data_IF_331215530730
#
_entry.id   IF_331215530730
#
_cell.length_a   1.000
_cell.length_b   1.000
_cell.length_c   1.000
_cell.angle_alpha   90.00
_cell.angle_beta   90.00
_cell.angle_gamma   90.00
#
_symmetry.space_group_name_H-M   'P 1'
#
loop_
_entity.id
_entity.type
_entity.pdbx_description
1 polymer ?
#
# COMPACT_ATOMS: atom_id res chain seq x y z
N UNK A 1 16.40 -2.14 11.81
CA UNK A 1 15.90 -0.86 12.21
C UNK A 1 14.22 -0.61 12.65
N UNK A 2 14.10 -0.55 14.11
CA UNK A 2 12.70 -0.35 14.65
C UNK A 2 12.32 0.90 14.79
N UNK A 3 10.89 1.61 14.28
CA UNK A 3 10.66 2.63 15.21
C UNK A 3 9.70 2.17 15.70
N UNK A 4 8.84 2.58 16.83
CA UNK A 4 8.10 2.55 17.93
C UNK A 4 7.53 3.73 18.37
N UNK A 5 5.91 4.11 18.35
CA UNK A 5 5.60 5.24 18.53
C UNK A 5 6.13 6.63 18.20
N UNK A 6 6.65 6.63 17.45
CA UNK A 6 7.71 7.44 16.71
C UNK A 6 6.67 8.77 15.53
N UNK A 7 6.82 10.28 15.55
CA UNK A 7 6.29 10.50 14.32
C UNK A 7 7.42 10.91 13.24
N UNK A 8 7.15 10.33 12.47
CA UNK A 8 8.22 10.41 11.27
C UNK A 8 6.91 11.24 9.87
N UNK A 9 6.31 11.98 9.95
CA UNK A 9 5.22 12.55 9.31
C UNK A 9 6.20 13.69 8.63
N UNK A 10 6.01 13.59 7.37
CA UNK A 10 6.78 14.43 5.91
C UNK A 10 8.22 13.84 6.23
N UNK A 11 8.93 13.29 6.99
CA UNK A 11 10.79 12.64 6.54
C UNK A 11 10.31 12.31 4.70
N UNK A 12 11.93 11.91 4.64
CA UNK A 12 12.37 12.05 3.32
C UNK A 12 13.21 10.71 3.47
N UNK A 13 12.85 9.46 3.13
CA UNK A 13 13.47 8.24 2.60
C UNK A 13 13.90 8.43 1.41
N UNK A 14 14.65 8.75 1.12
CA UNK A 14 15.51 8.65 -0.38
C UNK A 14 16.76 8.09 -0.97
N UNK A 15 16.33 7.73 -1.83
CA UNK A 15 17.85 6.20 -2.44
C UNK A 15 18.26 5.65 -1.02
N UNK A 16 17.65 5.56 0.05
CA UNK A 16 17.80 4.37 0.99
C UNK A 16 17.92 3.18 0.62
N UNK A 17 18.90 2.28 1.52
CA UNK A 17 18.88 0.55 1.24
C UNK A 17 19.13 -0.17 2.63
N UNK A 18 17.59 -0.32 3.39
CA UNK A 18 17.76 -0.82 4.53
C UNK A 18 17.70 -2.67 4.12
N UNK A 19 18.41 -3.37 5.05
CA UNK A 19 17.59 -4.60 5.31
C UNK A 19 16.41 -4.92 5.69
N UNK A 20 15.95 -4.45 7.03
CA UNK A 20 14.76 -4.67 7.61
C UNK A 20 14.89 -2.96 8.43
N UNK A 21 13.36 -2.66 7.90
CA UNK A 21 12.57 -1.77 9.15
C UNK A 21 11.41 -2.20 9.07
N UNK A 22 10.80 -1.95 10.16
CA UNK A 22 9.79 -1.95 11.42
C UNK A 22 9.44 -0.27 11.92
N UNK A 23 7.99 -0.27 11.40
CA UNK A 23 7.12 0.97 12.16
C UNK A 23 5.99 0.42 12.83
N UNK A 24 6.08 0.73 14.16
CA UNK A 24 4.59 0.01 14.78
C UNK A 24 4.25 1.30 15.72
N UNK A 25 3.23 0.96 15.62
CA UNK A 25 2.27 2.68 15.99
C UNK A 25 2.88 3.86 16.09
N UNK A 26 3.18 4.00 14.26
CA UNK A 26 3.68 5.72 14.22
C UNK A 26 3.09 6.65 13.54
N UNK A 27 3.32 7.75 13.18
CA UNK A 27 2.76 8.49 12.21
C UNK A 27 3.59 8.60 11.11
N UNK A 28 3.50 8.28 9.96
CA UNK A 28 4.15 8.30 8.85
C UNK A 28 3.10 9.07 7.71
N UNK A 29 2.38 10.39 8.11
CA UNK A 29 1.48 11.42 7.13
C UNK A 29 2.52 11.86 6.64
N UNK A 30 2.10 11.93 5.21
CA UNK A 30 3.44 12.47 4.29
C UNK A 30 4.54 12.00 3.82
N UNK A 31 4.77 11.05 4.56
CA UNK A 31 5.92 10.57 4.30
C UNK A 31 6.17 10.00 3.09
N UNK A 32 7.86 10.40 2.95
CA UNK A 32 8.49 9.83 1.47
C UNK A 32 8.77 8.66 1.18
N UNK A 33 8.94 7.45 0.76
CA UNK A 33 9.67 6.34 0.70
C UNK A 33 10.43 6.24 -0.82
N UNK A 34 11.26 7.00 -1.16
CA UNK A 34 11.74 7.62 -2.76
C UNK A 34 12.98 6.58 -3.39
N UNK A 35 12.79 5.65 -4.45
CA UNK A 35 14.18 4.70 -4.92
C UNK A 35 14.73 4.40 -3.49
N UNK A 36 14.33 3.62 -2.92
CA UNK A 36 14.54 2.72 -1.74
C UNK A 36 14.53 1.07 -2.52
N UNK A 37 15.70 0.71 -1.58
CA UNK A 37 15.91 -0.71 -1.82
C UNK A 37 15.58 -1.44 0.09
N UNK A 38 14.32 -1.89 -0.21
CA UNK A 38 14.31 -2.35 1.09
C UNK A 38 13.89 -3.72 1.37
N UNK A 39 14.60 -5.01 1.85
CA UNK A 39 14.52 -6.00 2.12
C UNK A 39 13.37 -7.31 2.91
N UNK A 40 12.95 -6.12 3.95
CA UNK A 40 12.13 -6.33 4.71
C UNK A 40 11.04 -5.42 5.39
N UNK A 41 10.04 -4.59 4.95
CA UNK A 41 9.44 -3.50 6.00
C UNK A 41 8.20 -4.43 6.08
N UNK A 42 7.97 -4.09 7.58
CA UNK A 42 6.62 -3.91 8.43
C UNK A 42 6.29 -2.75 8.41
N UNK A 43 5.36 -2.93 8.33
CA UNK A 43 4.04 -1.87 9.08
C UNK A 43 3.02 -2.24 10.08
N UNK A 44 3.11 -2.32 11.07
CA UNK A 44 1.92 -2.11 12.04
C UNK A 44 1.28 -1.11 12.54
N UNK A 45 -0.30 -0.80 12.95
CA UNK A 45 -0.81 0.02 13.46
C UNK A 45 -0.17 1.70 13.87
N UNK A 46 -0.50 2.24 12.38
CA UNK A 46 0.24 3.25 11.70
C UNK A 46 -0.52 4.10 11.09
N UNK A 47 -0.47 5.48 11.13
CA UNK A 47 -1.43 6.16 10.40
C UNK A 47 -0.44 7.15 9.17
N UNK A 48 -1.31 6.43 7.67
CA UNK A 48 0.17 6.33 7.10
C UNK A 48 -0.80 7.38 5.51
N UNK A 49 -1.29 8.00 6.18
CA UNK A 49 -2.03 9.01 5.53
C UNK A 49 -1.44 10.02 4.96
N UNK A 50 -1.53 9.96 3.19
CA UNK A 50 -0.51 10.33 2.00
C UNK A 50 0.83 9.95 1.95
N UNK A 51 1.00 9.30 2.35
CA UNK A 51 2.52 8.62 2.48
C UNK A 51 2.62 8.45 0.96
N UNK A 52 3.56 8.28 0.39
CA UNK A 52 4.05 7.95 -1.22
C UNK A 52 5.51 7.24 -0.82
N UNK A 53 4.99 6.12 -1.67
CA UNK A 53 5.99 5.12 -2.01
C UNK A 53 6.63 4.86 -3.33
N UNK A 54 7.15 5.53 -4.08
CA UNK A 54 7.57 5.36 -5.08
C UNK A 54 8.90 5.00 -5.65
N UNK A 55 9.03 4.10 -7.02
CA UNK A 55 10.44 3.87 -7.36
C UNK A 55 11.33 2.45 -6.79
N UNK A 56 10.82 2.51 -5.98
CA UNK A 56 10.74 1.62 -4.43
C UNK A 56 10.98 -0.28 -5.10
N UNK A 57 11.63 -0.87 -4.44
CA UNK A 57 11.73 -2.40 -4.31
C UNK A 57 12.18 -3.19 -3.40
N UNK A 58 10.86 -3.46 -2.52
CA UNK A 58 10.69 -4.07 -1.60
C UNK A 58 10.39 -5.99 -1.54
N UNK A 59 11.47 -6.53 -1.01
CA UNK A 59 11.47 -8.00 -1.24
C UNK A 59 10.24 -8.71 -0.29
N UNK A 60 10.06 -8.44 0.76
CA UNK A 60 8.85 -8.49 1.79
C UNK A 60 8.20 -7.58 2.48
N UNK A 61 6.72 -7.40 2.17
CA UNK A 61 6.24 -5.99 2.54
C UNK A 61 4.92 -6.61 3.57
N UNK A 62 4.56 -6.48 4.81
CA UNK A 62 3.74 -6.80 5.53
C UNK A 62 2.98 -5.48 6.25
N UNK A 63 1.62 -5.35 5.81
CA UNK A 63 1.20 -4.04 6.51
C UNK A 63 -0.39 -4.84 7.52
N UNK A 64 -0.16 -4.54 8.45
CA UNK A 64 -0.91 -4.50 9.26
C UNK A 64 -2.06 -3.37 9.94
N UNK A 65 -3.05 -3.47 10.16
CA UNK A 65 -3.81 -2.33 11.44
C UNK A 65 -3.51 -0.86 10.78
N UNK A 66 -3.17 -0.98 9.91
CA UNK A 66 -2.28 0.65 9.10
C UNK A 66 -3.68 1.67 8.02
N UNK A 67 -3.34 2.73 8.52
CA UNK A 67 -4.37 3.88 7.74
C UNK A 67 -3.45 4.25 6.76
N UNK A 68 -3.71 3.81 5.31
CA UNK A 68 -3.07 4.42 3.70
C UNK A 68 -4.04 5.13 3.10
N UNK A 69 -5.01 5.89 3.97
CA UNK A 69 -6.04 6.50 2.89
C UNK A 69 -5.63 7.67 2.02
N UNK A 70 -5.40 8.01 0.66
CA UNK A 70 -5.26 8.88 0.15
C UNK A 70 -3.51 8.40 -0.23
N UNK A 71 -2.87 7.30 -0.11
CA UNK A 71 -1.78 7.44 0.00
C UNK A 71 -1.24 7.17 -1.64
N UNK A 72 -0.17 7.11 -2.12
CA UNK A 72 0.43 6.67 -3.62
C UNK A 72 1.17 5.61 -3.40
N UNK A 73 1.29 4.73 -4.32
CA UNK A 73 2.15 3.34 -4.70
C UNK A 73 2.30 3.46 -6.02
N UNK A 74 3.35 4.20 -6.49
CA UNK A 74 4.02 4.32 -8.04
C UNK A 74 5.37 4.11 -8.60
N UNK A 75 5.28 2.87 -9.20
CA UNK A 75 6.22 1.91 -10.03
C UNK A 75 7.37 1.37 -9.09
N UNK A 76 6.45 0.68 -8.19
CA UNK A 76 7.20 -0.22 -7.67
C UNK A 76 7.09 -1.49 -7.76
N UNK A 77 8.46 -2.31 -6.95
CA UNK A 77 8.54 -3.67 -7.75
C UNK A 77 8.50 -4.18 -5.97
N UNK A 78 7.63 -4.90 -5.60
CA UNK A 78 6.91 -5.65 -4.54
C UNK A 78 6.87 -6.81 -4.73
N UNK A 79 7.29 -7.93 -3.60
CA UNK A 79 7.63 -8.92 -3.59
C UNK A 79 7.06 -9.68 -1.86
N UNK A 80 6.25 -10.65 -2.05
CA UNK A 80 6.08 -11.34 -1.07
C UNK A 80 5.14 -10.40 0.07
N UNK A 81 3.93 -9.75 -0.56
CA UNK A 81 3.23 -8.70 -0.18
C UNK A 81 2.02 -9.42 0.88
N UNK A 82 2.04 -9.07 1.88
CA UNK A 82 0.58 -9.40 2.75
C UNK A 82 -0.11 -8.06 3.19
N UNK A 83 -1.38 -7.67 3.05
CA UNK A 83 -1.62 -6.68 3.80
C UNK A 83 -2.63 -7.54 4.50
N UNK A 84 -2.77 -6.65 5.80
CA UNK A 84 -4.01 -7.04 6.57
C UNK A 84 -4.97 -6.43 7.81
N UNK A 85 -6.24 -6.37 7.30
CA UNK A 85 -7.28 -5.22 8.17
C UNK A 85 -6.54 -3.78 7.78
N UNK A 86 -6.03 -3.42 6.42
CA UNK A 86 -5.42 -1.75 6.35
C UNK A 86 -6.57 -1.07 5.51
N UNK A 87 -6.63 0.28 5.56
CA UNK A 87 -7.46 1.36 4.91
C UNK A 87 -6.87 1.94 3.46
N UNK A 88 -7.33 0.88 2.75
CA UNK A 88 -6.58 2.08 1.86
C UNK A 88 -7.49 2.90 0.32
N UNK A 89 -8.57 3.59 1.25
CA UNK A 89 -9.66 4.79 0.69
C UNK A 89 -8.79 5.59 -0.16
N UNK A 90 -9.22 5.76 -1.53
CA UNK A 90 -8.22 6.66 -2.31
C UNK A 90 -6.94 6.43 -2.34
N UNK A 91 -6.55 5.19 -2.32
CA UNK A 91 -5.16 4.82 -2.29
C UNK A 91 -4.97 4.89 -4.03
N UNK A 92 -3.55 5.33 -4.24
CA UNK A 92 -3.85 5.25 -5.78
C UNK A 92 -2.21 3.71 -5.88
N UNK A 93 -2.84 3.15 -6.46
CA UNK A 93 -1.70 1.70 -7.38
C UNK A 93 -1.57 2.00 -8.90
N UNK A 94 -0.66 2.65 -9.21
CA UNK A 94 -0.14 2.72 -10.27
C UNK A 94 1.06 1.86 -10.87
N UNK A 95 1.71 1.03 -11.98
CA UNK A 95 2.78 0.58 -12.14
C UNK A 95 3.73 0.08 -11.53
N UNK A 96 2.76 -0.55 -10.55
CA UNK A 96 2.90 -1.68 -9.70
C UNK A 96 2.23 -2.95 -9.70
N UNK A 97 2.84 -3.86 -9.75
CA UNK A 97 1.96 -5.24 -9.94
C UNK A 97 1.75 -5.58 -8.70
N UNK A 98 0.48 -6.20 -8.68
CA UNK A 98 -0.36 -6.33 -7.42
C UNK A 98 -0.71 -7.51 -7.60
N UNK A 99 -0.55 -8.75 -8.79
CA UNK A 99 -0.70 -9.79 -8.85
C UNK A 99 -0.61 -10.98 -7.52
N UNK A 100 -1.67 -11.77 -7.38
CA UNK A 100 -1.55 -12.69 -6.10
C UNK A 100 -2.26 -11.98 -4.75
N UNK A 101 -1.73 -10.67 -4.44
CA UNK A 101 -2.08 -9.72 -3.13
C UNK A 101 -3.49 -9.83 -2.75
N UNK A 102 -3.93 -10.53 -1.41
CA UNK A 102 -5.28 -10.69 -1.02
C UNK A 102 -5.70 -9.17 -0.32
N UNK A 103 -6.34 -8.00 -1.03
CA UNK A 103 -7.35 -7.58 -0.42
C UNK A 103 -8.33 -7.59 0.18
N UNK A 104 -8.75 -8.76 0.30
CA UNK A 104 -10.33 -8.71 1.30
C UNK A 104 -10.72 -8.61 2.18
N UNK A 105 -9.56 -8.48 3.53
CA UNK A 105 -9.84 -8.05 5.23
C UNK A 105 -9.23 -6.23 4.35
N UNK A 106 -9.40 -5.55 3.66
CA UNK A 106 -9.01 -4.06 3.32
C UNK A 106 -10.30 -3.53 2.86
N UNK A 107 -10.21 -2.27 2.92
CA UNK A 107 -11.13 -1.32 2.78
C UNK A 107 -10.32 -0.66 1.32
N UNK A 108 -11.06 -0.76 -0.02
CA UNK A 108 -10.33 -0.30 -1.28
C UNK A 108 -11.40 0.96 -1.59
N UNK A 109 -12.40 1.50 -0.97
CA UNK A 109 -13.28 2.35 -1.37
C UNK A 109 -12.38 3.11 -2.24
N UNK A 110 -12.74 3.81 -3.44
CA UNK A 110 -12.37 4.89 -3.93
C UNK A 110 -11.05 4.48 -4.60
N UNK A 111 -10.28 3.14 -4.58
CA UNK A 111 -9.04 2.79 -4.78
C UNK A 111 -8.78 3.62 -6.70
N UNK A 112 -7.78 4.12 -6.43
CA UNK A 112 -7.33 4.31 -8.28
C UNK A 112 -5.81 3.54 -8.43
N UNK A 113 -6.46 2.69 -9.23
CA UNK A 113 -5.60 1.32 -10.26
C UNK A 113 -5.90 1.51 -11.21
N UNK A 114 -4.26 1.61 -12.29
CA UNK A 114 -3.85 1.43 -13.65
C UNK A 114 -4.42 -0.53 -14.11
N UNK A 115 -4.73 -0.79 -15.54
CA UNK A 115 -5.22 -2.24 -15.53
C UNK A 115 -3.54 -2.99 -15.27
N UNK A 116 -2.13 -3.01 -15.04
CA UNK A 116 -1.09 -3.52 -15.10
C UNK A 116 -1.27 -3.81 -13.46
N UNK A 117 -1.78 -2.70 -12.79
CA UNK A 117 -1.28 -3.09 -11.37
C UNK A 117 -2.89 -3.91 -11.22
N UNK A 118 -3.58 -3.54 -11.40
CA UNK A 118 -5.26 -4.47 -10.98
C UNK A 118 -4.94 -6.00 -11.20
N UNK A 119 -3.71 -6.44 -12.46
CA UNK A 119 -4.42 -7.57 -12.74
C UNK A 119 -4.17 -8.42 -11.82
N UNK A 120 -4.81 -9.69 -11.37
CA UNK A 120 -4.60 -10.76 -10.75
C UNK A 120 -4.75 -10.17 -8.98
N UNK A 121 -5.05 -9.47 -8.92
CA UNK A 121 -5.49 -8.95 -7.18
C UNK A 121 -6.54 -10.10 -6.87
N UNK A 122 -6.64 -10.33 -5.58
CA UNK A 122 -7.64 -10.71 -5.16
C UNK A 122 -8.48 -9.88 -3.98
N UNK A 123 -9.84 -10.36 -4.21
CA UNK A 123 -10.77 -9.19 -3.70
C UNK A 123 -11.73 -10.43 -2.79
N UNK A 124 -12.53 -9.67 -1.99
CA UNK A 124 -13.81 -9.96 -1.98
C UNK A 124 -15.15 -10.03 -2.73
N UNK A 125 -16.36 -10.78 -2.79
CA UNK A 125 -17.05 -10.52 -3.79
C UNK A 125 -17.91 -8.72 -3.82
N UNK A 126 -18.16 -7.94 -2.41
CA UNK A 126 -18.62 -6.43 -2.54
C UNK A 126 -17.45 -6.00 -3.23
N UNK A 127 -16.13 -6.12 -2.88
CA UNK A 127 -14.86 -5.52 -3.57
C UNK A 127 -15.02 -5.57 -4.97
N UNK A 128 -15.44 -7.07 -5.36
CA UNK A 128 -15.04 -6.48 -7.05
C UNK A 128 -16.43 -6.03 -7.47
N UNK A 129 -17.77 -5.56 -6.83
CA UNK A 129 -18.95 -4.83 -6.93
C UNK A 129 -18.03 -3.77 -7.60
N UNK A 130 -17.63 -3.14 -6.28
CA UNK A 130 -17.18 -1.80 -6.59
C UNK A 130 -15.97 -1.66 -7.39
N UNK A 131 -15.35 -2.53 -7.63
CA UNK A 131 -13.98 -2.44 -8.61
C UNK A 131 -14.80 -2.10 -10.28
N UNK A 132 -15.64 -2.86 -10.51
CA UNK A 132 -16.35 -2.96 -11.44
C UNK A 132 -17.69 -1.69 -11.79
N UNK A 133 -17.84 -1.26 -10.91
CA UNK A 133 -18.39 -0.05 -10.85
C UNK A 133 -16.93 1.25 -11.65
N UNK A 134 -16.08 1.06 -10.55
CA UNK A 134 -14.97 2.33 -11.29
C UNK A 134 -14.44 1.59 -12.72
N UNK A 135 -14.25 0.52 -13.19
CA UNK A 135 -14.19 0.49 -14.35
C UNK A 135 -15.37 0.52 -15.46
N UNK A 136 -16.29 1.46 -14.82
CA UNK A 136 -17.68 1.68 -15.87
C UNK A 136 -18.36 0.77 -16.10
N UNK A 137 -18.37 -0.82 -15.44
CA UNK A 137 -18.99 -1.90 -16.12
C UNK A 137 -20.50 -1.88 -14.76
N UNK A 138 -21.91 -2.02 -15.70
CA UNK A 138 -22.70 -1.65 -15.07
C UNK A 138 -23.45 -3.44 -14.63
N UNK A 139 -24.27 -3.35 -13.69
CA UNK A 139 -24.25 -4.54 -13.05
C UNK A 139 -25.54 -4.84 -12.66
N UNK A 140 -26.37 -5.84 -13.80
CA UNK A 140 -27.60 -6.40 -13.90
C UNK A 140 -28.31 -7.25 -13.00
N UNK A 141 -29.15 -7.23 -12.22
CA UNK A 141 -29.18 -8.22 -11.32
C UNK A 141 -31.07 -8.97 -12.24
#
# INVERSE_FOLDING_TARGET
MEFINCDLSNTKFINCNFREVTFDNCKLVGTNISNCHITKLEITSSLCKYINIVDSKIKELEIEESDFTESTFFNNELQKVSFDDCNFKSTEFTQTKLSGIDFSSCNIEGIRIDERSLKGIQVNQFQAIELAHLLGIEIVE
#
